data_IF_514321358035
#
_entry.id   IF_514321358035
#
_cell.length_a   1.000
_cell.length_b   1.000
_cell.length_c   1.000
_cell.angle_alpha   90.00
_cell.angle_beta   90.00
_cell.angle_gamma   90.00
#
_symmetry.space_group_name_H-M   'P 1'
#
loop_
_entity.id
_entity.type
_entity.pdbx_description
1 polymer ?
#
# COMPACT_ATOMS: atom_id res chain seq x y z
N UNK A 1 20.79 11.88 -24.28
CA UNK A 1 21.60 11.05 -23.27
C UNK A 1 22.25 11.26 -22.22
N UNK A 2 21.48 11.30 -20.98
CA UNK A 2 21.92 11.94 -19.85
C UNK A 2 23.04 10.72 -19.11
N UNK A 3 23.42 9.66 -18.93
CA UNK A 3 23.88 8.86 -18.72
C UNK A 3 24.73 9.67 -17.78
N UNK A 4 25.15 8.85 -16.56
CA UNK A 4 26.04 8.91 -15.70
C UNK A 4 27.80 8.22 -16.46
N UNK A 5 27.27 7.25 -17.01
CA UNK A 5 28.57 6.85 -17.86
C UNK A 5 28.67 6.96 -19.13
N UNK A 6 29.56 7.01 -19.38
CA UNK A 6 30.11 8.00 -21.19
C UNK A 6 31.21 6.99 -22.01
N UNK A 7 31.53 5.61 -21.22
CA UNK A 7 32.40 4.97 -22.25
C UNK A 7 32.92 3.66 -21.50
N UNK A 8 33.20 2.60 -22.08
CA UNK A 8 34.13 1.24 -21.86
C UNK A 8 35.23 1.58 -21.92
N UNK A 9 35.85 0.72 -20.41
CA UNK A 9 37.22 0.32 -20.56
C UNK A 9 37.68 -1.21 -19.94
N UNK A 10 38.55 -1.63 -21.10
CA UNK A 10 39.24 -2.89 -20.43
C UNK A 10 39.56 -3.01 -19.16
N UNK A 11 39.33 -3.86 -18.74
CA UNK A 11 40.25 -4.47 -17.32
C UNK A 11 41.42 -5.12 -17.69
N UNK A 12 42.52 -5.67 -16.90
CA UNK A 12 43.62 -6.23 -17.75
C UNK A 12 43.33 -7.30 -17.47
N UNK A 13 42.44 -8.02 -17.05
CA UNK A 13 41.83 -9.84 -17.55
C UNK A 13 41.29 -9.27 -18.71
N UNK A 14 40.61 -8.51 -19.25
CA UNK A 14 40.07 -8.71 -21.13
C UNK A 14 38.48 -8.18 -20.53
N UNK A 15 37.61 -7.73 -19.74
CA UNK A 15 36.63 -7.70 -19.23
C UNK A 15 36.34 -6.04 -19.35
N UNK A 16 35.29 -5.75 -19.79
CA UNK A 16 34.65 -4.85 -20.11
C UNK A 16 34.13 -3.70 -18.66
N UNK A 17 34.53 -3.24 -18.45
CA UNK A 17 33.97 -1.90 -17.23
C UNK A 17 32.93 -0.49 -17.86
N UNK A 18 32.15 -0.48 -17.24
CA UNK A 18 31.68 1.20 -17.20
C UNK A 18 32.49 2.26 -17.11
N UNK A 19 32.80 3.25 -17.83
CA UNK A 19 33.44 4.17 -17.16
C UNK A 19 32.24 6.00 -16.92
N UNK A 20 32.48 6.33 -16.00
CA UNK A 20 31.92 7.39 -15.49
C UNK A 20 32.40 8.78 -16.32
N UNK A 21 31.58 9.86 -16.57
CA UNK A 21 31.41 11.18 -16.83
C UNK A 21 33.24 11.77 -16.14
N UNK A 22 33.57 11.52 -15.13
CA UNK A 22 34.61 12.32 -14.34
C UNK A 22 35.91 11.22 -14.85
N UNK A 23 35.79 10.40 -15.65
CA UNK A 23 36.65 9.24 -16.46
C UNK A 23 37.00 8.23 -14.98
N UNK A 24 36.64 7.98 -13.97
CA UNK A 24 37.01 6.41 -12.81
C UNK A 24 35.96 5.85 -13.17
N UNK A 25 36.41 4.77 -13.28
CA UNK A 25 35.90 3.10 -13.71
C UNK A 25 34.87 2.86 -12.03
N UNK A 26 33.66 2.00 -12.45
CA UNK A 26 33.05 1.63 -11.62
C UNK A 26 33.76 0.26 -10.90
N UNK A 27 34.11 -0.61 -11.61
CA UNK A 27 35.07 -1.77 -11.06
C UNK A 27 36.46 -1.65 -10.82
N UNK A 28 37.11 -2.74 -10.91
CA UNK A 28 38.59 -2.88 -10.37
C UNK A 28 39.25 -3.39 -11.65
N UNK A 29 40.15 -2.20 -11.93
CA UNK A 29 40.44 -2.20 -13.53
C UNK A 29 41.45 -3.68 -14.10
N UNK A 30 42.00 -3.96 -12.67
CA UNK A 30 42.71 -5.17 -12.78
C UNK A 30 41.80 -6.45 -12.86
N UNK A 31 41.11 -6.82 -11.73
CA UNK A 31 40.29 -8.01 -12.16
C UNK A 31 38.61 -7.71 -11.42
N UNK A 32 37.57 -7.12 -12.22
CA UNK A 32 36.19 -7.21 -11.57
C UNK A 32 35.53 -8.50 -11.05
N UNK A 33 35.85 -9.27 -11.63
CA UNK A 33 35.37 -10.67 -11.00
C UNK A 33 35.98 -10.80 -9.76
N UNK A 34 36.93 -10.78 -9.04
CA UNK A 34 37.82 -11.15 -8.32
C UNK A 34 37.29 -9.78 -7.24
N UNK A 35 36.84 -8.94 -7.56
CA UNK A 35 36.86 -7.77 -6.67
C UNK A 35 34.96 -8.09 -6.18
N UNK A 36 34.43 -8.64 -6.96
CA UNK A 36 32.66 -9.37 -6.99
C UNK A 36 33.26 -10.16 -6.15
N UNK A 37 33.81 -11.39 -6.47
CA UNK A 37 34.21 -12.30 -5.18
C UNK A 37 34.29 -11.61 -3.82
N UNK A 38 35.46 -10.87 -3.62
CA UNK A 38 35.49 -11.02 -2.20
C UNK A 38 34.51 -10.06 -2.09
N UNK A 39 34.13 -8.92 -2.60
CA UNK A 39 32.51 -8.04 -1.83
C UNK A 39 31.84 -9.09 -1.24
N UNK A 40 31.05 -10.13 -2.38
CA UNK A 40 30.29 -11.27 -1.69
C UNK A 40 30.58 -12.12 -0.76
N UNK A 41 32.10 -12.33 -0.60
CA UNK A 41 32.36 -13.50 0.64
C UNK A 41 32.59 -12.27 1.79
N UNK A 42 32.07 -11.55 1.97
CA UNK A 42 31.80 -10.59 2.78
C UNK A 42 30.79 -10.00 3.71
N UNK A 43 29.65 -11.09 2.46
CA UNK A 43 28.28 -10.75 3.26
C UNK A 43 27.71 -12.17 3.77
N UNK A 44 27.68 -12.38 4.59
CA UNK A 44 26.92 -13.64 5.48
C UNK A 44 25.63 -14.33 5.57
N UNK A 45 24.69 -13.76 5.00
CA UNK A 45 23.40 -14.15 4.60
C UNK A 45 22.57 -13.83 3.99
N UNK A 46 21.49 -14.28 3.90
CA UNK A 46 20.22 -14.51 3.13
C UNK A 46 19.12 -13.04 3.83
N UNK A 47 19.36 -12.51 3.12
CA UNK A 47 18.89 -10.94 3.26
C UNK A 47 17.89 -10.42 1.58
N UNK A 48 17.23 -9.61 2.21
CA UNK A 48 16.43 -8.54 1.05
C UNK A 48 17.92 -7.59 0.62
N UNK A 49 18.26 -7.26 -0.16
CA UNK A 49 19.63 -6.72 -0.75
C UNK A 49 18.88 -5.52 -1.90
N UNK A 50 18.86 -4.70 -1.61
CA UNK A 50 19.50 -2.94 -2.11
C UNK A 50 20.48 -2.52 -2.63
N UNK A 51 20.88 -2.83 -4.33
CA UNK A 51 22.52 -2.87 -4.21
C UNK A 51 22.39 -1.07 -5.11
N UNK A 52 22.99 -0.48 -4.77
CA UNK A 52 23.59 0.56 -5.50
C UNK A 52 24.42 0.85 -6.66
N UNK A 53 24.24 1.26 -7.89
CA UNK A 53 24.79 0.97 -9.04
C UNK A 53 24.95 -0.43 -9.86
N UNK A 54 24.67 -0.88 -10.63
CA UNK A 54 24.15 -1.83 -11.14
C UNK A 54 25.50 -2.28 -12.07
N UNK A 55 26.63 -1.39 -12.39
CA UNK A 55 28.14 -1.11 -13.36
C UNK A 55 27.32 -2.22 -14.13
N UNK A 56 28.54 -3.42 -14.80
CA UNK A 56 28.41 -4.67 -15.41
C UNK A 56 28.26 -5.97 -15.22
N UNK A 57 27.44 -5.62 -13.74
CA UNK A 57 26.75 -6.67 -12.86
C UNK A 57 27.18 -8.06 -12.02
N UNK A 58 28.89 -7.46 -12.42
CA UNK A 58 29.77 -8.65 -11.69
C UNK A 58 29.40 -8.92 -10.24
N UNK A 59 29.04 -7.99 -9.64
CA UNK A 59 29.01 -8.27 -8.48
C UNK A 59 27.01 -8.78 -8.08
N UNK A 60 26.48 -8.23 -8.43
CA UNK A 60 24.74 -8.89 -8.34
C UNK A 60 25.12 -9.78 -8.97
N UNK A 61 25.19 -10.66 -10.33
CA UNK A 61 25.37 -12.15 -10.35
C UNK A 61 26.43 -13.15 -9.30
N UNK A 62 26.97 -12.43 -8.77
CA UNK A 62 27.73 -13.51 -7.60
C UNK A 62 26.86 -13.88 -6.62
N UNK A 63 26.32 -12.33 -6.00
CA UNK A 63 25.39 -12.19 -4.93
C UNK A 63 23.79 -12.99 -5.11
N UNK A 64 23.47 -13.16 -6.71
CA UNK A 64 22.24 -13.91 -6.72
C UNK A 64 22.87 -15.35 -6.88
N UNK A 65 23.96 -15.93 -7.78
CA UNK A 65 24.77 -16.88 -7.50
C UNK A 65 24.88 -17.94 -5.68
N UNK A 66 25.59 -16.64 -5.17
CA UNK A 66 25.64 -17.07 -3.77
C UNK A 66 24.20 -17.06 -2.66
N UNK A 67 23.35 -16.33 -2.83
CA UNK A 67 22.13 -16.47 -2.09
C UNK A 67 20.76 -16.19 -2.60
N UNK A 68 20.46 -17.75 -3.35
CA UNK A 68 19.35 -17.89 -4.71
C UNK A 68 18.00 -17.84 -4.44
N UNK A 69 17.75 -17.69 -3.00
CA UNK A 69 16.81 -17.11 -2.01
C UNK A 69 16.39 -16.26 -1.50
N UNK A 70 17.81 -15.26 -1.53
CA UNK A 70 17.38 -13.36 -1.42
C UNK A 70 16.80 -12.91 -2.73
N UNK A 71 16.04 -11.45 -2.38
CA UNK A 71 15.69 -11.23 -3.10
C UNK A 71 16.97 -9.97 -3.19
N UNK A 72 16.94 -9.31 -4.71
CA UNK A 72 17.81 -8.37 -4.97
C UNK A 72 17.44 -7.75 -5.39
N UNK A 73 17.20 -5.81 -5.27
CA UNK A 73 16.86 -4.87 -5.88
C UNK A 73 18.13 -4.48 -6.77
N UNK A 74 18.55 -4.30 -7.72
CA UNK A 74 19.62 -3.32 -8.34
C UNK A 74 18.75 -1.84 -8.88
N UNK A 75 19.49 -0.76 -7.78
CA UNK A 75 19.14 0.57 -8.84
C UNK A 75 20.41 0.98 -9.55
N UNK A 76 20.04 2.21 -10.72
CA UNK A 76 20.86 3.41 -11.00
C UNK A 76 20.33 4.24 -10.78
N UNK A 77 20.58 5.43 -11.01
CA UNK A 77 20.24 6.80 -10.95
C UNK A 77 18.78 6.73 -12.20
N UNK A 78 18.80 6.85 -13.54
CA UNK A 78 18.21 6.66 -14.38
C UNK A 78 17.83 5.85 -15.38
N UNK A 79 16.94 5.94 -16.32
CA UNK A 79 16.61 4.65 -17.09
C UNK A 79 17.93 4.70 -18.78
N UNK A 80 18.33 5.91 -18.41
CA UNK A 80 19.29 6.03 -19.42
C UNK A 80 20.57 5.42 -19.09
N UNK A 81 20.76 5.54 -17.46
CA UNK A 81 22.04 4.42 -17.60
C UNK A 81 21.41 2.77 -17.17
N UNK A 82 19.93 2.53 -17.18
CA UNK A 82 19.79 1.55 -17.55
C UNK A 82 20.36 0.90 -18.96
N UNK A 83 19.96 2.01 -19.76
CA UNK A 83 19.77 1.66 -21.09
C UNK A 83 21.12 1.63 -21.77
N UNK A 84 22.20 2.48 -21.39
CA UNK A 84 23.81 2.43 -22.07
C UNK A 84 24.39 0.83 -20.79
N UNK A 85 23.88 0.39 -20.15
CA UNK A 85 24.59 -0.83 -19.70
C UNK A 85 23.98 -2.16 -20.34
N UNK A 86 22.37 -2.20 -20.57
CA UNK A 86 22.11 -3.15 -21.68
C UNK A 86 22.79 -3.02 -22.99
N UNK A 87 22.74 -1.49 -23.63
CA UNK A 87 23.35 -1.76 -24.76
C UNK A 87 24.99 -2.25 -24.49
N UNK A 88 25.49 -1.95 -24.17
CA UNK A 88 26.87 -2.39 -23.99
C UNK A 88 27.24 -3.88 -23.34
N UNK A 89 26.63 -4.37 -22.67
CA UNK A 89 26.79 -4.95 -21.32
C UNK A 89 25.58 -6.31 -21.31
N UNK A 90 24.26 -6.21 -22.10
CA UNK A 90 23.92 -7.06 -22.29
C UNK A 90 22.61 -7.53 -20.88
N UNK A 91 23.43 -6.88 -20.27
CA UNK A 91 23.66 -6.97 -18.12
C UNK A 91 22.42 -6.94 -17.78
N UNK A 92 21.31 -6.03 -18.16
CA UNK A 92 19.51 -5.29 -17.33
C UNK A 92 19.21 -7.20 -17.75
N UNK A 93 18.79 -7.42 -19.55
CA UNK A 93 18.20 -8.61 -19.52
C UNK A 93 18.26 -9.97 -18.93
N UNK A 94 20.17 -10.33 -18.49
CA UNK A 94 20.68 -11.20 -17.69
C UNK A 94 19.69 -11.59 -16.39
N UNK A 95 20.34 -10.30 -15.64
CA UNK A 95 20.02 -9.38 -14.35
C UNK A 95 18.57 -10.23 -14.06
N UNK A 96 17.94 -9.83 -14.54
CA UNK A 96 15.81 -9.70 -14.71
C UNK A 96 15.53 -11.32 -14.90
N UNK A 97 16.23 -12.47 -15.87
CA UNK A 97 16.40 -13.69 -15.53
C UNK A 97 16.70 -14.45 -14.62
N UNK A 98 17.69 -13.58 -13.81
CA UNK A 98 17.79 -14.39 -12.20
C UNK A 98 17.75 -13.68 -11.17
N UNK A 99 16.10 -12.92 -11.66
CA UNK A 99 15.26 -12.99 -10.10
C UNK A 99 15.30 -11.08 -9.88
N UNK A 100 16.43 -10.59 -10.08
CA UNK A 100 16.97 -9.74 -9.97
C UNK A 100 16.21 -8.20 -10.12
N UNK A 101 15.51 -7.37 -9.59
CA UNK A 101 14.67 -5.87 -9.93
C UNK A 101 15.79 -5.34 -10.13
N UNK A 102 15.53 -4.52 -11.16
CA UNK A 102 15.96 -3.35 -11.66
C UNK A 102 15.24 -2.25 -11.18
N UNK A 103 15.59 -1.10 -10.81
CA UNK A 103 15.15 0.34 -11.06
C UNK A 103 15.41 0.97 -10.76
N UNK A 104 15.05 2.54 -10.94
CA UNK A 104 15.86 3.62 -10.85
C UNK A 104 15.36 4.23 -9.46
N UNK A 105 16.26 5.67 -9.28
CA UNK A 105 15.83 6.47 -8.06
C UNK A 105 14.22 6.93 -8.35
N UNK A 106 13.80 7.25 -9.30
CA UNK A 106 12.51 7.55 -9.42
C UNK A 106 11.91 6.95 -8.90
N UNK A 107 11.59 5.15 -9.19
CA UNK A 107 11.11 3.82 -9.09
C UNK A 107 10.95 3.32 -7.70
N UNK A 108 12.41 3.88 -6.90
CA UNK A 108 12.82 3.14 -6.06
C UNK A 108 12.20 3.06 -4.64
N UNK A 109 10.92 3.92 -4.57
CA UNK A 109 9.90 3.97 -3.01
C UNK A 109 9.16 2.84 -3.54
N UNK A 110 8.42 2.89 -5.03
CA UNK A 110 7.15 1.94 -5.21
C UNK A 110 7.93 0.35 -5.22
N UNK A 111 9.34 0.30 -5.88
CA UNK A 111 10.00 -1.00 -5.54
C UNK A 111 10.11 -1.51 -4.66
N UNK A 112 10.36 -0.57 -3.62
CA UNK A 112 10.53 -1.41 -2.05
C UNK A 112 9.06 -1.93 -1.33
N UNK A 113 8.14 -1.06 -1.38
CA UNK A 113 7.00 -1.28 -1.66
C UNK A 113 6.64 -2.44 -1.58
N UNK A 114 6.30 -2.86 -2.92
CA UNK A 114 6.31 -3.83 -3.94
C UNK A 114 6.61 -5.76 -3.93
N UNK A 115 8.02 -4.92 -3.17
CA UNK A 115 8.97 -6.48 -3.62
C UNK A 115 9.85 -6.61 -1.91
N UNK A 116 9.81 -5.92 -1.12
CA UNK A 116 10.52 -6.33 0.26
C UNK A 116 8.92 -6.71 1.51
N UNK A 117 9.17 -8.09 1.59
CA UNK A 117 7.96 -8.52 2.42
C UNK A 117 8.86 -9.14 3.95
N UNK A 118 8.57 -8.42 4.83
CA UNK A 118 9.96 -8.60 6.09
C UNK A 118 9.33 -9.89 7.03
N UNK A 119 8.29 -10.45 6.71
CA UNK A 119 7.61 -12.05 7.32
C UNK A 119 8.53 -13.13 6.34
N UNK A 120 9.08 -12.77 5.03
CA UNK A 120 9.61 -13.83 4.10
C UNK A 120 11.00 -13.15 3.93
N UNK A 121 11.71 -11.51 4.36
CA UNK A 121 12.79 -11.41 4.04
C UNK A 121 13.64 -10.88 5.60
N UNK A 122 13.52 -11.09 6.27
CA UNK A 122 13.58 -10.63 8.12
C UNK A 122 14.60 -9.52 8.42
N UNK A 123 15.24 -9.81 7.22
CA UNK A 123 16.51 -8.47 7.29
C UNK A 123 16.49 -8.04 6.21
N UNK A 124 16.61 -6.54 5.84
CA UNK A 124 16.90 -5.83 4.82
C UNK A 124 18.49 -4.94 4.93
N UNK A 125 19.47 -5.59 3.67
CA UNK A 125 20.74 -4.25 3.34
C UNK A 125 20.78 -3.49 2.37
N UNK A 126 21.12 -2.47 2.96
CA UNK A 126 21.50 -1.35 1.43
C UNK A 126 23.09 -1.97 1.26
N UNK A 127 23.23 -2.34 0.02
CA UNK A 127 25.01 -2.57 -0.43
C UNK A 127 25.30 -1.47 -1.04
N UNK A 128 26.11 -0.66 -0.47
CA UNK A 128 27.01 0.45 -1.01
C UNK A 128 28.46 0.26 -1.92
N UNK A 129 27.84 0.26 -2.95
CA UNK A 129 28.76 0.46 -4.41
C UNK A 129 29.96 1.25 -4.42
N UNK A 130 30.94 1.20 -3.46
CA UNK A 130 31.85 2.79 -2.90
C UNK A 130 31.97 3.39 -4.60
N UNK A 131 32.63 3.17 -5.67
CA UNK A 131 32.58 3.74 -6.68
C UNK A 131 31.72 4.41 -7.08
N UNK A 132 30.66 4.03 -7.35
CA UNK A 132 29.26 4.80 -7.46
C UNK A 132 29.24 6.13 -6.29
N UNK A 133 29.13 5.37 -5.54
CA UNK A 133 28.79 6.54 -4.87
C UNK A 133 29.57 7.69 -4.34
N UNK A 134 31.20 7.59 -4.63
CA UNK A 134 31.45 8.31 -5.13
C UNK A 134 31.50 9.65 -5.57
N UNK A 135 31.21 8.97 -7.24
CA UNK A 135 30.79 9.85 -8.05
C UNK A 135 29.27 10.23 -8.16
N UNK A 136 28.07 9.90 -7.03
CA UNK A 136 26.61 10.55 -7.79
C UNK A 136 26.82 10.42 -6.09
N UNK A 137 27.29 11.44 -4.96
CA UNK A 137 26.88 11.50 -3.74
C UNK A 137 25.41 12.15 -3.35
N UNK A 138 24.97 12.95 -4.26
CA UNK A 138 23.51 13.65 -3.76
C UNK A 138 22.36 12.46 -4.04
N UNK A 139 22.64 11.76 -5.05
CA UNK A 139 21.72 11.06 -5.49
C UNK A 139 21.53 9.64 -4.25
N UNK A 140 23.29 9.27 -3.65
CA UNK A 140 22.90 8.61 -2.68
C UNK A 140 21.98 8.53 -1.57
N UNK A 141 22.53 9.92 -0.68
CA UNK A 141 21.62 10.59 -0.05
C UNK A 141 19.97 10.47 -0.08
N UNK A 142 19.58 10.73 -1.74
CA UNK A 142 18.28 10.69 -1.71
C UNK A 142 18.15 9.49 -2.11
N UNK A 143 18.64 8.02 -2.25
CA UNK A 143 18.33 6.95 -2.41
C UNK A 143 18.30 6.55 -0.81
N UNK A 144 18.65 7.04 0.28
CA UNK A 144 19.12 6.76 1.65
C UNK A 144 17.45 7.35 2.30
N UNK A 145 17.10 8.33 2.04
CA UNK A 145 15.86 9.43 2.29
C UNK A 145 14.71 8.56 1.96
N UNK A 146 15.07 8.06 0.53
CA UNK A 146 13.45 7.56 -0.01
C UNK A 146 13.49 5.58 0.61
N UNK A 147 14.63 4.93 0.65
CA UNK A 147 14.92 3.89 1.58
C UNK A 147 13.85 4.30 3.15
N UNK A 148 14.52 4.77 3.52
CA UNK A 148 14.21 4.86 5.27
C UNK A 148 12.81 5.00 5.11
N UNK A 149 12.21 6.52 4.74
CA UNK A 149 10.91 6.64 4.70
C UNK A 149 9.76 5.53 3.90
N UNK A 150 10.63 4.10 3.08
CA UNK A 150 9.63 3.01 2.66
C UNK A 150 10.00 2.62 3.40
N UNK A 151 11.16 1.96 4.43
CA UNK A 151 11.39 0.75 5.50
C UNK A 151 10.14 1.41 6.62
N UNK A 152 10.33 2.52 6.73
CA UNK A 152 9.04 3.36 7.57
C UNK A 152 7.92 2.92 7.87
N UNK A 153 7.90 3.11 6.47
CA UNK A 153 6.04 2.58 5.82
C UNK A 153 5.89 1.22 5.50
N UNK A 154 6.97 0.43 5.41
CA UNK A 154 6.53 -1.05 5.39
C UNK A 154 6.57 -1.94 6.39
N UNK A 155 7.35 -1.61 7.56
CA UNK A 155 7.08 -2.00 9.44
C UNK A 155 6.03 -1.36 10.08
N UNK A 156 4.63 0.23 9.59
CA UNK A 156 4.18 0.50 10.12
C UNK A 156 2.83 -0.45 9.73
N UNK A 157 3.01 -1.13 7.94
CA UNK A 157 1.66 -1.51 7.78
C UNK A 157 2.03 -3.15 8.33
N UNK A 158 3.18 -3.80 8.05
CA UNK A 158 3.44 -4.65 8.62
C UNK A 158 3.47 -5.31 10.63
N UNK A 159 3.33 -4.05 11.02
CA UNK A 159 2.96 -4.03 12.61
C UNK A 159 1.36 -4.06 12.96
N UNK A 160 0.98 -3.12 11.93
CA UNK A 160 -0.67 -3.20 11.85
C UNK A 160 -1.09 -4.59 11.51
N UNK A 161 -0.60 -4.89 10.10
CA UNK A 161 -1.16 -6.37 9.75
C UNK A 161 -0.97 -7.58 11.01
N UNK A 162 0.07 -7.56 12.03
CA UNK A 162 0.16 -8.99 12.87
C UNK A 162 -0.62 -8.22 13.63
N UNK A 163 -0.76 -6.94 14.07
CA UNK A 163 -1.81 -6.81 15.50
C UNK A 163 -3.13 -7.29 14.61
N UNK A 164 -3.31 -6.92 14.06
CA UNK A 164 -5.04 -6.76 13.35
C UNK A 164 -5.50 -8.05 12.60
N UNK A 165 -4.48 -8.76 11.87
CA UNK A 165 -4.69 -9.60 10.50
C UNK A 165 -5.58 -10.73 11.28
N UNK A 166 -5.13 -11.24 12.55
CA UNK A 166 -6.47 -12.24 13.11
C UNK A 166 -7.81 -12.12 13.63
N UNK A 167 -8.00 -10.57 13.60
CA UNK A 167 -9.47 -10.43 13.92
C UNK A 167 -9.87 -9.74 12.26
N UNK A 168 -8.93 -9.48 11.78
CA UNK A 168 -9.98 -9.05 10.13
C UNK A 168 -10.14 -10.21 9.23
N UNK A 169 -9.21 -11.81 9.65
CA UNK A 169 -9.35 -12.83 8.90
C UNK A 169 -10.49 -13.13 9.30
N UNK A 170 -10.68 -13.64 10.90
CA UNK A 170 -12.36 -14.10 11.55
C UNK A 170 -13.27 -13.19 11.06
N UNK A 171 -13.13 -12.06 11.13
CA UNK A 171 -14.64 -10.94 11.28
C UNK A 171 -15.16 -11.21 9.96
N UNK A 172 -13.97 -11.76 8.40
CA UNK A 172 -14.32 -11.27 7.01
C UNK A 172 -14.85 -12.79 6.84
N UNK A 173 -14.72 -13.91 7.29
CA UNK A 173 -15.04 -15.10 7.38
C UNK A 173 -16.43 -15.28 8.13
N UNK A 174 -16.89 -14.55 9.20
CA UNK A 174 -17.94 -14.68 9.42
C UNK A 174 -19.02 -13.63 9.35
N UNK A 175 -18.54 -12.59 8.12
CA UNK A 175 -19.02 -11.47 8.07
C UNK A 175 -19.72 -11.79 6.41
N UNK A 176 -18.87 -12.68 5.96
CA UNK A 176 -19.44 -13.03 4.76
C UNK A 176 -20.23 -14.49 4.72
N UNK A 177 -20.68 -14.61 5.84
CA UNK A 177 -21.76 -15.75 6.31
C UNK A 177 -22.76 -14.90 6.51
N UNK A 178 -22.75 -13.75 6.77
CA UNK A 178 -24.28 -13.04 6.66
C UNK A 178 -24.56 -12.29 5.77
N UNK A 179 -23.69 -12.43 4.47
CA UNK A 179 -24.20 -11.67 3.36
C UNK A 179 -25.69 -12.15 2.83
N UNK A 180 -26.62 -11.54 2.54
CA UNK A 180 -27.67 -12.25 2.19
C UNK A 180 -28.01 -11.11 0.31
N UNK A 181 -28.48 -12.28 -0.54
CA UNK A 181 -28.82 -11.67 -1.89
C UNK A 181 -30.14 -10.82 -1.94
N UNK A 182 -31.10 -9.99 -1.15
CA UNK A 182 -31.92 -9.61 -1.67
C UNK A 182 -32.39 -8.31 -1.71
N UNK A 183 -31.39 -7.34 -1.14
CA UNK A 183 -32.04 -5.66 -0.99
C UNK A 183 -31.09 -4.81 -2.05
N UNK A 184 -31.79 -4.41 -3.72
CA UNK A 184 -30.87 -3.50 -4.39
C UNK A 184 -31.36 -1.97 -3.65
N UNK A 185 -31.00 -1.41 -2.98
CA UNK A 185 -30.87 -0.02 -2.12
C UNK A 185 -30.50 1.00 -3.54
N UNK A 186 -31.82 1.61 -3.16
CA UNK A 186 -31.38 3.10 -4.13
C UNK A 186 -31.25 3.70 -3.07
N UNK A 187 -30.27 5.23 -3.82
CA UNK A 187 -29.39 6.25 -3.20
C UNK A 187 -30.59 7.36 -3.89
N UNK A 188 -30.83 8.51 -2.54
CA UNK A 188 -31.68 9.51 -3.55
C UNK A 188 -30.49 10.25 -3.95
N UNK A 189 -30.44 10.20 -5.27
CA UNK A 189 -28.73 11.14 -5.86
C UNK A 189 -29.14 12.38 -5.98
N UNK A 190 -30.44 12.43 -5.99
CA UNK A 190 -31.11 13.90 -6.17
C UNK A 190 -30.70 15.42 -4.70
N UNK A 191 -30.47 14.55 -3.73
CA UNK A 191 -30.05 15.01 -2.41
C UNK A 191 -28.78 15.49 -1.99
N UNK A 192 -27.99 16.12 -1.35
CA UNK A 192 -26.94 16.32 -0.95
C UNK A 192 -26.34 15.37 -0.39
N UNK A 193 -25.11 14.75 -0.34
CA UNK A 193 -24.97 13.92 0.89
C UNK A 193 -24.03 14.91 1.65
N UNK A 194 -24.75 14.40 3.01
CA UNK A 194 -23.40 14.79 4.33
C UNK A 194 -23.26 13.61 4.62
N UNK A 195 -21.78 13.71 4.45
CA UNK A 195 -20.98 13.26 5.26
C UNK A 195 -20.38 13.49 6.87
N UNK A 196 -20.68 12.95 7.78
CA UNK A 196 -20.54 13.55 9.54
C UNK A 196 -19.61 12.83 9.89
N UNK A 197 -18.20 13.24 10.50
CA UNK A 197 -17.35 12.94 11.31
C UNK A 197 -17.77 13.48 12.49
N UNK A 198 -17.25 12.61 13.75
CA UNK A 198 -17.04 12.97 15.07
C UNK A 198 -16.17 14.14 15.43
N UNK A 199 -16.01 15.38 14.37
CA UNK A 199 -14.98 15.93 14.98
C UNK A 199 -15.86 17.52 15.75
N UNK A 200 -14.96 18.95 16.04
CA UNK A 200 -15.85 19.48 16.98
C UNK A 200 -16.29 20.63 16.01
N UNK A 201 -16.22 20.46 14.79
CA UNK A 201 -17.06 21.31 14.17
C UNK A 201 -18.40 20.69 13.77
N UNK A 202 -18.80 19.34 14.25
CA UNK A 202 -20.48 19.00 14.56
C UNK A 202 -21.08 19.85 15.11
N UNK A 203 -20.44 20.02 15.77
CA UNK A 203 -21.26 20.54 17.52
C UNK A 203 -22.00 22.07 16.44
N UNK A 204 -21.13 22.58 15.83
CA UNK A 204 -21.46 23.83 15.37
C UNK A 204 -22.97 23.45 14.20
N UNK A 205 -22.72 22.56 13.45
CA UNK A 205 -23.48 22.16 12.36
C UNK A 205 -24.86 21.39 12.48
N UNK A 206 -25.21 21.07 13.63
CA UNK A 206 -26.25 20.40 14.86
C UNK A 206 -27.36 21.32 13.84
N UNK A 207 -27.50 22.65 14.13
CA UNK A 207 -28.79 23.51 13.65
C UNK A 207 -28.91 23.71 12.59
N UNK A 208 -27.85 23.19 11.60
CA UNK A 208 -27.43 23.64 10.41
C UNK A 208 -28.67 22.22 9.27
N UNK A 209 -27.65 20.91 10.10
CA UNK A 209 -28.21 19.62 10.18
C UNK A 209 -29.80 19.65 9.60
N UNK A 210 -30.30 20.48 11.12
CA UNK A 210 -31.88 20.05 11.34
C UNK A 210 -32.39 20.67 10.56
N UNK A 211 -32.08 21.91 10.23
CA UNK A 211 -32.61 22.81 8.98
C UNK A 211 -32.88 22.32 7.89
N UNK A 212 -32.10 21.52 7.62
CA UNK A 212 -31.73 21.19 6.04
C UNK A 212 -32.32 19.63 6.09
N UNK A 213 -32.43 19.02 6.54
CA UNK A 213 -32.94 17.21 6.90
C UNK A 213 -33.34 16.71 5.51
N UNK A 214 -34.67 17.55 5.22
CA UNK A 214 -35.42 17.10 4.22
C UNK A 214 -34.67 17.08 2.98
N UNK A 215 -33.78 18.00 2.25
CA UNK A 215 -32.77 18.31 1.52
C UNK A 215 -31.55 17.38 1.10
N UNK A 216 -30.91 16.67 2.27
CA UNK A 216 -29.85 16.19 2.49
C UNK A 216 -30.01 14.66 2.50
N UNK A 217 -29.05 13.75 2.23
CA UNK A 217 -28.80 12.40 3.15
C UNK A 217 -27.11 12.26 3.67
N UNK A 218 -27.66 11.63 5.09
CA UNK A 218 -26.62 11.76 6.18
C UNK A 218 -25.73 10.79 5.92
N UNK A 219 -25.10 10.45 5.11
CA UNK A 219 -23.08 9.87 5.88
C UNK A 219 -22.37 9.34 7.01
N UNK A 220 -23.27 9.09 8.07
CA UNK A 220 -22.26 8.92 9.43
C UNK A 220 -21.17 8.19 9.42
N UNK A 221 -20.22 8.35 10.67
CA UNK A 221 -19.20 8.03 10.67
C UNK A 221 -19.93 7.07 11.86
N UNK A 222 -19.21 6.42 12.36
CA UNK A 222 -19.74 5.20 13.82
C UNK A 222 -19.59 6.13 14.50
N UNK A 223 -18.55 6.42 15.01
CA UNK A 223 -18.40 7.42 15.89
C UNK A 223 -19.43 8.90 16.01
N UNK A 224 -19.73 9.57 14.70
CA UNK A 224 -20.70 10.42 14.38
C UNK A 224 -22.03 9.99 15.08
N UNK A 225 -22.53 8.99 14.81
CA UNK A 225 -23.52 8.63 14.44
C UNK A 225 -24.48 8.40 16.22
N UNK A 226 -23.32 8.33 17.08
CA UNK A 226 -23.78 8.32 18.73
C UNK A 226 -23.82 9.76 19.02
N UNK A 227 -23.67 10.80 18.25
CA UNK A 227 -23.37 12.02 18.69
C UNK A 227 -24.97 12.45 17.75
N UNK A 228 -25.15 12.62 16.77
CA UNK A 228 -25.97 12.43 15.83
C UNK A 228 -27.63 11.58 16.65
N UNK A 229 -27.10 10.63 17.26
CA UNK A 229 -28.34 10.29 18.09
C UNK A 229 -28.77 11.50 19.21
N UNK A 230 -27.55 11.63 19.75
CA UNK A 230 -27.62 12.29 20.97
C UNK A 230 -28.66 13.51 20.71
N UNK A 231 -28.52 14.41 19.84
CA UNK A 231 -29.33 14.98 19.06
C UNK A 231 -30.46 15.07 18.57
N UNK A 232 -31.10 14.16 18.55
CA UNK A 232 -32.12 13.29 17.83
C UNK A 232 -32.28 13.44 16.47
N UNK A 233 -31.24 13.48 15.51
CA UNK A 233 -31.19 13.71 14.28
C UNK A 233 -30.52 11.96 13.82
N UNK A 234 -31.73 11.39 13.00
CA UNK A 234 -31.22 10.45 11.90
C UNK A 234 -30.45 10.19 11.21
N UNK A 235 -29.91 9.08 11.08
CA UNK A 235 -28.53 9.28 9.79
C UNK A 235 -29.45 8.41 8.94
N UNK A 236 -29.17 8.28 7.85
CA UNK A 236 -30.29 7.60 6.60
C UNK A 236 -29.37 6.40 6.55
N UNK A 237 -27.73 6.80 6.37
CA UNK A 237 -26.65 5.82 6.27
C UNK A 237 -25.54 5.69 7.43
N UNK A 238 -25.37 4.41 7.79
CA UNK A 238 -23.99 4.67 8.71
C UNK A 238 -22.64 3.54 8.16
N UNK A 239 -21.73 4.50 8.34
CA UNK A 239 -20.43 4.08 7.50
C UNK A 239 -19.68 3.33 8.77
N UNK A 240 -18.65 1.76 9.02
CA UNK A 240 -17.94 1.49 9.82
C UNK A 240 -16.82 0.43 9.05
N UNK A 241 -15.72 0.85 9.26
CA UNK A 241 -14.28 0.06 8.98
C UNK A 241 -13.53 -1.09 9.69
N UNK A 242 -13.84 -0.35 10.93
CA UNK A 242 -12.74 -1.15 12.34
C UNK A 242 -13.78 -2.42 12.44
N UNK A 243 -12.66 -3.27 12.92
CA UNK A 243 -12.92 -4.61 13.05
C UNK A 243 -12.52 -4.77 14.51
N UNK A 244 -12.25 -3.74 15.34
CA UNK A 244 -11.98 -4.17 16.78
C UNK A 244 -13.47 -4.19 17.67
N UNK A 245 -13.10 -4.72 19.10
CA UNK A 245 -14.48 -4.49 19.74
C UNK A 245 -15.04 -3.53 19.84
N UNK A 246 -14.17 -2.21 20.21
CA UNK A 246 -14.44 -1.28 20.88
C UNK A 246 -15.95 -0.53 19.72
N UNK A 247 -15.44 -0.84 18.78
CA UNK A 247 -16.68 0.11 17.66
C UNK A 247 -18.11 -0.49 18.25
N UNK A 248 -18.49 -1.54 19.21
CA UNK A 248 -19.33 -2.07 19.44
C UNK A 248 -20.25 -0.92 19.97
N UNK A 249 -19.25 -0.29 21.04
CA UNK A 249 -20.33 0.85 21.68
C UNK A 249 -20.49 1.72 21.49
N UNK A 250 -20.25 2.17 19.92
CA UNK A 250 -21.26 3.04 18.57
C UNK A 250 -22.79 2.64 18.54
N UNK A 251 -22.90 1.20 18.87
CA UNK A 251 -24.15 0.82 18.10
C UNK A 251 -24.88 0.52 19.30
N UNK A 252 -24.83 0.59 20.67
CA UNK A 252 -25.11 0.18 22.11
C UNK A 252 -26.70 0.80 22.04
N UNK A 253 -26.91 1.91 21.59
CA UNK A 253 -28.36 2.71 21.68
C UNK A 253 -29.09 2.19 20.68
N UNK A 254 -30.64 2.36 20.87
CA UNK A 254 -31.71 2.16 20.21
C UNK A 254 -31.47 2.57 18.60
N UNK A 255 -31.27 0.96 17.97
CA UNK A 255 -31.21 1.42 16.30
C UNK A 255 -32.14 1.91 15.58
N UNK A 256 -32.03 2.79 15.06
CA UNK A 256 -33.85 3.35 13.49
C UNK A 256 -33.49 2.20 12.74
N UNK A 257 -34.56 1.54 12.87
CA UNK A 257 -34.68 0.40 11.76
C UNK A 257 -34.85 0.96 10.29
N UNK A 258 -34.66 1.95 9.79
CA UNK A 258 -34.99 2.99 8.44
C UNK A 258 -33.33 2.90 8.21
N UNK A 259 -32.12 3.05 9.25
CA UNK A 259 -30.56 3.51 8.74
C UNK A 259 -30.20 2.40 8.06
N UNK A 260 -29.63 2.50 6.65
CA UNK A 260 -28.89 1.83 6.06
C UNK A 260 -27.48 1.57 6.94
N UNK A 261 -27.09 0.30 7.02
CA UNK A 261 -25.32 0.20 7.16
C UNK A 261 -24.54 -0.35 6.52
N UNK A 262 -23.26 0.24 5.99
CA UNK A 262 -22.58 0.23 5.39
C UNK A 262 -21.17 -0.53 6.08
N UNK A 263 -20.90 -1.36 6.14
CA UNK A 263 -19.70 -2.17 6.85
C UNK A 263 -18.12 -2.80 5.90
N UNK A 264 -17.17 -2.21 6.19
CA UNK A 264 -16.42 -3.20 5.64
C UNK A 264 -16.53 -4.57 5.87
N UNK A 265 -16.04 -6.22 5.31
CA UNK A 265 -15.78 -7.20 5.14
C UNK A 265 -14.82 -7.42 6.84
N UNK A 266 -13.65 -6.34 6.50
CA UNK A 266 -12.82 -6.62 8.53
C UNK A 266 -13.88 -6.03 9.25
N UNK A 267 -14.27 -5.48 9.57
CA UNK A 267 -15.55 -4.98 10.33
C UNK A 267 -16.18 -5.54 11.37
N UNK A 268 -16.24 -5.19 12.60
CA UNK A 268 -16.80 -6.35 13.52
C UNK A 268 -17.78 -6.77 13.38
N UNK A 269 -17.85 -8.16 13.33
CA UNK A 269 -18.88 -8.95 13.47
C UNK A 269 -20.20 -9.31 14.39
N UNK A 270 -19.96 -8.53 15.84
CA UNK A 270 -20.90 -8.32 16.45
C UNK A 270 -21.59 -7.85 16.54
N UNK A 271 -21.22 -6.10 16.11
CA UNK A 271 -21.69 -5.32 15.27
C UNK A 271 -22.69 -5.81 13.96
N UNK A 272 -22.43 -6.49 12.83
CA UNK A 272 -23.41 -6.61 12.26
C UNK A 272 -24.50 -7.61 12.13
N UNK A 273 -24.07 -8.80 13.18
CA UNK A 273 -24.93 -9.42 13.98
C UNK A 273 -26.34 -8.58 14.65
N UNK A 274 -25.83 -7.79 15.53
CA UNK A 274 -26.16 -6.95 15.87
C UNK A 274 -27.59 -6.27 15.18
N UNK A 275 -26.72 -5.36 14.03
CA UNK A 275 -27.44 -4.65 13.09
C UNK A 275 -28.34 -5.41 12.06
N UNK A 276 -27.90 -6.58 12.11
CA UNK A 276 -28.98 -7.48 11.12
C UNK A 276 -30.43 -7.90 11.50
N UNK A 277 -29.87 -8.56 13.11
CA UNK A 277 -31.12 -8.83 13.95
C UNK A 277 -32.48 -7.76 14.30
N UNK A 278 -31.85 -6.74 14.37
CA UNK A 278 -32.77 -5.34 14.25
C UNK A 278 -33.25 -5.07 12.84
N UNK A 279 -32.98 -6.10 12.01
CA UNK A 279 -33.75 -6.02 10.32
C UNK A 279 -33.17 -4.85 9.63
N UNK A 280 -32.15 -4.34 9.63
CA UNK A 280 -31.35 -2.96 9.06
C UNK A 280 -31.11 -3.51 7.86
N UNK A 281 -31.47 -2.65 6.52
CA UNK A 281 -29.97 -3.11 5.54
C UNK A 281 -28.99 -2.96 5.86
N UNK A 282 -28.02 -3.75 5.23
CA UNK A 282 -26.34 -3.79 5.12
C UNK A 282 -25.76 -3.82 4.35
N UNK A 283 -24.96 -3.20 3.80
CA UNK A 283 -24.32 -3.01 2.25
C UNK A 283 -22.65 -3.45 3.17
N UNK A 284 -21.88 -4.21 2.18
CA UNK A 284 -20.99 -4.51 2.67
C UNK A 284 -19.90 -3.93 1.91
N UNK A 285 -18.68 -3.16 1.84
CA UNK A 285 -17.80 -3.04 1.34
C UNK A 285 -16.53 -3.96 1.36
N UNK A 286 -15.19 -3.39 0.79
CA UNK A 286 -14.31 -3.82 0.85
C UNK A 286 -12.99 -2.84 0.75
N UNK A 287 -12.13 -3.28 1.53
CA UNK A 287 -10.81 -2.08 1.97
C UNK A 287 -9.40 -2.40 0.96
N UNK A 288 -9.95 -4.14 0.10
CA UNK A 288 -8.71 -4.14 -0.87
C UNK A 288 -8.01 -5.66 0.16
N UNK A 289 -8.54 -5.96 0.99
CA UNK A 289 -8.36 -7.35 1.81
C UNK A 289 -8.04 -8.25 0.68
N UNK A 290 -6.92 -9.26 0.86
CA UNK A 290 -6.86 -10.13 -0.16
C UNK A 290 -7.58 -11.52 0.03
N UNK A 291 -7.79 -11.48 1.01
CA UNK A 291 -9.01 -12.95 1.44
C UNK A 291 -10.45 -12.77 0.91
N UNK A 292 -10.76 -11.12 1.10
CA UNK A 292 -12.22 -10.42 0.37
C UNK A 292 -12.25 -11.01 -1.31
N UNK A 293 -10.83 -10.50 -2.08
CA UNK A 293 -10.04 -10.70 -2.74
C UNK A 293 -10.61 -12.11 -3.48
N UNK A 294 -10.33 -13.18 -2.88
CA UNK A 294 -9.76 -14.45 -2.93
C UNK A 294 -11.59 -14.58 -2.92
N UNK A 295 -12.02 -14.36 -2.41
CA UNK A 295 -13.57 -14.89 -2.22
C UNK A 295 -14.25 -15.08 -3.07
N UNK A 296 -14.30 -13.27 -3.74
CA UNK A 296 -14.76 -12.75 -5.10
C UNK A 296 -14.83 -13.55 -5.64
N UNK A 297 -13.18 -13.87 -6.24
CA UNK A 297 -13.15 -14.47 -7.24
C UNK A 297 -13.51 -16.31 -7.23
N UNK A 298 -13.45 -16.93 -6.05
CA UNK A 298 -13.46 -18.23 -6.19
C UNK A 298 -15.18 -18.58 -5.74
N UNK A 299 -16.05 -17.20 -5.38
CA UNK A 299 -17.52 -17.72 -5.39
C UNK A 299 -17.99 -17.54 -6.91
N UNK A 300 -18.40 -18.55 -7.28
CA UNK A 300 -19.38 -18.06 -8.60
C UNK A 300 -20.78 -17.05 -8.07
N UNK A 301 -20.34 -16.17 -7.30
CA UNK A 301 -22.13 -15.57 -6.65
C UNK A 301 -21.36 -13.55 -7.43
N UNK A 302 -22.52 -13.50 -8.22
CA UNK A 302 -22.24 -12.19 -8.57
C UNK A 302 -21.89 -10.99 -7.56
N UNK A 303 -21.32 -11.05 -6.76
CA UNK A 303 -20.65 -10.43 -5.09
C UNK A 303 -19.44 -9.44 -6.07
N UNK A 304 -20.03 -8.04 -6.39
CA UNK A 304 -18.78 -7.31 -6.58
C UNK A 304 -19.29 -6.29 -5.23
N UNK A 305 -18.33 -6.52 -4.34
CA UNK A 305 -18.09 -5.69 -3.32
C UNK A 305 -17.37 -3.98 -3.68
N UNK A 306 -18.41 -2.76 -3.21
CA UNK A 306 -17.89 -1.66 -3.43
C UNK A 306 -16.50 -1.32 -2.94
N UNK A 307 -15.44 -1.31 -3.68
CA UNK A 307 -14.32 -0.95 -2.78
C UNK A 307 -13.94 0.42 -2.19
N UNK A 308 -13.96 0.63 -1.23
CA UNK A 308 -14.07 1.92 -0.06
C UNK A 308 -12.77 2.17 0.46
N UNK A 309 -12.32 3.17 -0.43
CA UNK A 309 -10.61 3.72 0.25
C UNK A 309 -10.59 4.18 1.51
N UNK A 310 -9.49 2.94 2.35
CA UNK A 310 -9.37 3.45 3.48
C UNK A 310 -7.78 3.97 3.86
N UNK A 311 -7.46 4.01 3.00
CA UNK A 311 -5.25 4.08 2.43
C UNK A 311 -5.51 5.53 3.66
N UNK A 312 -6.16 6.48 4.02
CA UNK A 312 -5.81 7.17 4.98
C UNK A 312 -5.59 7.26 6.12
N UNK A 313 -6.53 6.01 6.95
CA UNK A 313 -6.66 5.76 7.86
C UNK A 313 -8.30 6.78 8.71
N UNK A 314 -8.94 7.10 7.58
CA UNK A 314 -9.83 7.79 8.47
C UNK A 314 -11.33 6.98 7.98
N UNK A 315 -12.25 7.04 8.63
CA UNK A 315 -13.26 6.42 7.90
C UNK A 315 -14.05 7.13 7.42
N UNK A 316 -14.02 9.03 7.57
CA UNK A 316 -14.44 9.67 6.42
C UNK A 316 -14.10 9.65 5.62
N UNK A 317 -12.61 9.36 4.89
CA UNK A 317 -12.47 8.89 3.61
C UNK A 317 -13.77 7.91 3.10
N UNK A 318 -13.53 7.43 3.83
CA UNK A 318 -14.20 5.67 3.09
C UNK A 318 -15.53 6.15 3.02
N UNK A 319 -16.06 7.09 3.85
CA UNK A 319 -17.57 7.52 3.56
C UNK A 319 -17.91 8.75 2.52
N UNK A 320 -16.43 9.21 2.40
CA UNK A 320 -16.88 10.10 1.27
C UNK A 320 -16.30 9.38 -0.27
N UNK A 321 -15.60 8.87 -0.20
CA UNK A 321 -15.51 7.84 -1.44
C UNK A 321 -16.92 6.79 -1.99
N UNK A 322 -17.61 6.10 -0.99
CA UNK A 322 -18.54 5.29 -1.28
C UNK A 322 -19.68 6.54 -1.78
N UNK A 323 -19.82 7.86 -1.24
CA UNK A 323 -21.05 8.38 -0.93
C UNK A 323 -20.49 8.69 -3.08
N UNK A 324 -19.53 8.89 -3.39
CA UNK A 324 -19.20 9.28 -4.27
C UNK A 324 -19.66 8.15 -5.65
N UNK A 325 -19.10 7.02 -5.15
CA UNK A 325 -19.31 5.62 -5.95
C UNK A 325 -20.11 5.37 -6.16
N UNK A 326 -21.45 5.47 -5.22
CA UNK A 326 -23.16 5.19 -5.04
C UNK A 326 -23.68 6.45 -6.10
N UNK A 327 -23.30 7.51 -6.43
CA UNK A 327 -23.38 8.30 -7.76
C UNK A 327 -24.21 9.47 -6.95
N UNK A 328 -23.60 10.27 -6.19
CA UNK A 328 -24.07 11.76 -5.42
C UNK A 328 -23.02 12.32 -6.41
N UNK A 329 -24.05 13.67 -6.58
CA UNK A 329 -23.12 14.43 -7.35
C UNK A 329 -22.87 15.94 -6.52
N UNK A 330 -23.06 16.28 -5.45
CA UNK A 330 -22.96 17.01 -4.48
C UNK A 330 -22.47 16.66 -2.80
N UNK A 331 -21.39 16.56 -2.47
CA UNK A 331 -21.10 15.77 -1.21
C UNK A 331 -20.89 16.87 -0.51
N UNK A 332 -20.53 17.53 0.59
CA UNK A 332 -20.57 17.94 1.95
C UNK A 332 -19.77 17.35 3.42
N UNK A 333 -18.61 17.56 3.65
CA UNK A 333 -17.83 16.57 4.35
C UNK A 333 -18.32 18.04 5.88
N UNK A 334 -18.63 17.60 7.03
CA UNK A 334 -18.51 17.81 8.28
C UNK A 334 -17.83 17.22 9.55
#
# INVERSE_FOLDING_TARGET
MNSIYIDIELSKTGLKIPKFKSGKLIHSKYDPEKEAINLVNNIDENSFYLVTGIGAGFFIKKLSEKYPNSKIVAIENSQDDIDFLEKHFQIISELKMNNVIITTTENLYNSLLQNYIPSIYPSFKLIEYRSWILENQDIFEKIQNITSEALKNIAQDFSTQAHFGKIWQRNIINNLKQISSDTEIIFPKEKIAVVVAAGPSLDKKIAWIKENREKIFIFATDTAYKTLQKEQIFSDAVISIDGQNISYQHFLRKINDKTIFIFDLCGNSSCIRKIKKNGNNIIFTTTGHPLITFAEQTQNTDYNFIFANAGTGTVTISALDFASKVGFNEIIVI
#
